data_IF_240328527484
#
_entry.id   IF_240328527484
#
_cell.length_a   1.000
_cell.length_b   1.000
_cell.length_c   1.000
_cell.angle_alpha   90.00
_cell.angle_beta   90.00
_cell.angle_gamma   90.00
#
_symmetry.space_group_name_H-M   'P 1'
#
loop_
_entity.id
_entity.type
_entity.pdbx_description
1 polymer ?
#
# COMPACT_ATOMS: atom_id res chain seq x y z
N UNK A 1 0.24 -19.62 -25.23
CA UNK A 1 -0.20 -19.93 -23.83
C UNK A 1 -0.11 -19.18 -22.86
N UNK A 2 -1.47 -18.55 -22.23
CA UNK A 2 -1.73 -18.06 -21.67
C UNK A 2 -1.67 -18.92 -20.45
N UNK A 3 -0.46 -18.27 -19.35
CA UNK A 3 -0.23 -18.87 -18.14
C UNK A 3 -1.22 -18.54 -17.25
N UNK A 4 -2.12 -19.72 -16.81
CA UNK A 4 -3.11 -19.13 -15.70
C UNK A 4 -2.24 -18.53 -14.39
N UNK A 5 -2.54 -17.99 -14.40
CA UNK A 5 -2.41 -16.40 -13.22
C UNK A 5 -3.06 -17.27 -11.81
N UNK A 6 -1.43 -17.98 -11.48
CA UNK A 6 -2.18 -18.97 -10.10
C UNK A 6 -1.88 -17.96 -8.57
N UNK A 7 -2.53 -18.54 -7.50
CA UNK A 7 -1.94 -17.89 -6.20
C UNK A 7 -0.80 -17.91 -6.13
N UNK A 8 0.29 -18.95 -6.26
CA UNK A 8 1.26 -18.89 -6.20
C UNK A 8 2.41 -18.25 -7.10
N UNK A 9 1.92 -18.06 -8.27
CA UNK A 9 2.51 -16.53 -9.26
C UNK A 9 2.09 -15.59 -8.46
N UNK A 10 1.01 -15.42 -8.05
CA UNK A 10 0.82 -13.96 -7.89
C UNK A 10 1.38 -13.65 -6.17
N UNK A 11 1.90 -14.60 -5.44
CA UNK A 11 2.92 -14.43 -4.03
C UNK A 11 4.18 -14.76 -4.46
N UNK A 12 4.25 -15.36 -5.55
CA UNK A 12 5.82 -15.00 -5.95
C UNK A 12 6.27 -13.35 -6.76
N UNK A 13 5.30 -13.18 -7.34
CA UNK A 13 5.22 -11.66 -7.87
C UNK A 13 5.52 -10.51 -6.56
N UNK A 14 4.78 -10.67 -5.57
CA UNK A 14 4.39 -9.60 -4.76
C UNK A 14 5.64 -9.88 -3.49
N UNK A 15 6.61 -11.13 -3.25
CA UNK A 15 7.28 -11.18 -2.22
C UNK A 15 8.71 -10.73 -3.45
N UNK A 16 8.58 -11.31 -4.68
CA UNK A 16 10.00 -10.31 -5.57
C UNK A 16 9.64 -8.76 -5.36
N UNK A 17 8.29 -7.96 -5.55
CA UNK A 17 8.20 -6.67 -5.47
C UNK A 17 8.50 -5.52 -4.19
N UNK A 18 7.93 -6.64 -2.80
CA UNK A 18 7.81 -6.43 -1.44
C UNK A 18 8.17 -7.38 -0.13
N UNK A 19 9.78 -7.91 -0.28
CA UNK A 19 10.22 -8.91 0.73
C UNK A 19 10.18 -8.39 2.25
N UNK A 20 10.14 -7.49 2.23
CA UNK A 20 9.96 -6.87 3.68
C UNK A 20 8.56 -7.28 4.10
N UNK A 21 7.48 -7.70 3.37
CA UNK A 21 6.13 -7.75 4.03
C UNK A 21 5.73 -9.49 3.94
N UNK A 22 5.07 -9.90 5.28
CA UNK A 22 4.58 -11.19 5.03
C UNK A 22 3.26 -11.53 4.05
N UNK A 23 3.53 -12.19 3.29
CA UNK A 23 1.97 -11.95 2.27
C UNK A 23 1.22 -13.54 2.48
N UNK A 24 0.18 -13.05 2.17
CA UNK A 24 -0.59 -14.21 2.76
C UNK A 24 -2.34 -14.36 0.88
N UNK A 25 -1.71 -14.98 0.16
CA UNK A 25 -2.91 -14.83 -0.64
C UNK A 25 -3.99 -15.46 -0.31
N UNK A 26 -4.96 -14.74 -0.11
CA UNK A 26 -6.21 -15.22 -0.24
C UNK A 26 -6.86 -16.52 -0.68
N UNK A 27 -7.18 -17.57 -0.73
CA UNK A 27 -8.26 -19.10 -1.57
C UNK A 27 -9.25 -17.94 -2.42
N UNK A 28 -8.80 -17.93 -3.30
CA UNK A 28 -9.86 -17.64 -4.28
C UNK A 28 -10.87 -19.01 -4.99
N UNK A 29 -12.11 -18.91 -5.76
CA UNK A 29 -12.59 -20.21 -6.40
C UNK A 29 -12.00 -20.42 -7.60
N UNK A 30 -12.14 -21.62 -7.93
CA UNK A 30 -10.94 -21.74 -9.21
C UNK A 30 -11.37 -21.42 -10.96
N UNK A 31 -12.45 -20.48 -10.36
CA UNK A 31 -12.60 -19.63 -11.99
C UNK A 31 -13.00 -18.08 -11.56
N UNK A 32 -12.11 -18.02 -10.39
CA UNK A 32 -11.80 -16.26 -9.49
C UNK A 32 -11.21 -15.56 -10.73
N UNK A 33 -11.71 -14.64 -11.26
CA UNK A 33 -11.62 -13.47 -11.77
C UNK A 33 -10.66 -12.87 -10.87
N UNK A 34 -10.62 -12.65 -9.61
CA UNK A 34 -9.79 -11.63 -8.85
C UNK A 34 -9.02 -13.09 -7.77
N UNK A 35 -7.65 -12.11 -7.71
CA UNK A 35 -7.19 -12.52 -6.62
C UNK A 35 -6.64 -11.64 -5.33
N UNK A 36 -6.85 -11.98 -4.01
CA UNK A 36 -6.48 -11.14 -2.92
C UNK A 36 -5.16 -11.19 -2.46
N UNK A 37 -4.32 -10.24 -1.59
CA UNK A 37 -3.62 -10.60 -1.06
C UNK A 37 -3.17 -9.76 0.23
N UNK A 38 -2.93 -9.91 1.76
CA UNK A 38 -2.51 -9.38 2.24
C UNK A 38 -1.11 -9.60 2.77
N UNK A 39 -0.25 -8.32 2.88
CA UNK A 39 0.73 -8.19 2.96
C UNK A 39 1.00 -7.52 4.75
N UNK A 40 1.93 -8.31 5.88
CA UNK A 40 2.03 -7.68 7.12
C UNK A 40 3.25 -7.19 7.11
N UNK A 41 4.22 -6.31 7.53
CA UNK A 41 4.94 -6.02 7.86
C UNK A 41 4.88 -5.39 9.34
N UNK A 42 6.07 -5.78 9.78
CA UNK A 42 5.92 -5.93 11.38
C UNK A 42 7.58 -5.61 11.47
N UNK A 43 8.09 -4.66 12.91
CA UNK A 43 8.70 -4.21 13.59
C UNK A 43 9.01 -4.84 15.31
N UNK A 44 9.70 -5.86 15.79
CA UNK A 44 9.66 -6.59 16.53
C UNK A 44 8.24 -7.20 17.10
N UNK A 45 7.15 -6.83 18.17
CA UNK A 45 6.26 -7.34 18.11
C UNK A 45 5.26 -6.42 17.69
N UNK A 46 5.32 -5.08 17.09
CA UNK A 46 4.55 -4.32 16.80
C UNK A 46 4.55 -4.48 15.38
N UNK A 47 3.26 -4.60 14.64
CA UNK A 47 2.58 -4.39 13.34
C UNK A 47 2.85 -3.29 12.96
N UNK A 48 3.24 -2.21 11.82
CA UNK A 48 3.51 -1.68 11.29
C UNK A 48 2.60 -1.03 10.24
N UNK A 49 2.14 -1.90 9.43
CA UNK A 49 1.48 -1.83 8.10
C UNK A 49 1.01 -3.22 7.61
N UNK A 50 -0.37 -2.68 7.06
CA UNK A 50 -1.14 -3.54 6.29
C UNK A 50 -1.07 -3.27 4.75
N UNK A 51 -0.88 -4.04 3.77
CA UNK A 51 -0.75 -3.64 2.19
C UNK A 51 -2.67 -4.75 2.07
N UNK A 52 -3.46 -4.62 1.23
CA UNK A 52 -4.27 -5.37 0.59
C UNK A 52 -4.30 -5.18 -1.03
N UNK A 53 -3.44 -6.22 -1.87
CA UNK A 53 -3.70 -5.73 -3.23
C UNK A 53 -4.29 -6.92 -3.15
N UNK A 54 -5.02 -6.59 -4.59
CA UNK A 54 -5.92 -7.48 -5.46
C UNK A 54 -5.75 -7.05 -6.62
N UNK A 55 -5.68 -8.30 -7.26
CA UNK A 55 -5.37 -8.80 -9.28
C UNK A 55 -6.47 -8.78 -9.48
N UNK A 56 -7.27 -8.40 -10.43
CA UNK A 56 -8.55 -8.62 -11.52
C UNK A 56 -8.10 -8.52 -12.63
N UNK A 57 -8.80 -9.70 -13.86
CA UNK A 57 -8.45 -9.51 -14.92
C UNK A 57 -10.08 -9.51 -15.90
N UNK A 58 -10.90 -9.23 -14.88
CA UNK A 58 -12.07 -8.72 -15.34
C UNK A 58 -12.31 -7.74 -17.00
N UNK A 59 -11.73 -7.24 -16.72
CA UNK A 59 -11.21 -5.74 -17.86
C UNK A 59 -10.53 -6.47 -19.31
N UNK A 60 -10.15 -7.81 -19.41
CA UNK A 60 -9.22 -8.96 -20.33
C UNK A 60 -8.04 -8.52 -20.63
N UNK A 61 -7.43 -7.70 -19.40
CA UNK A 61 -5.96 -7.54 -19.56
C UNK A 61 -6.15 -7.55 -17.33
N UNK A 62 -4.66 -7.71 -17.11
CA UNK A 62 -4.34 -7.22 -15.49
C UNK A 62 -4.51 -6.03 -15.22
N UNK A 63 -5.25 -5.76 -13.75
CA UNK A 63 -5.43 -4.90 -13.17
C UNK A 63 -5.37 -4.80 -11.46
N UNK A 64 -4.44 -3.84 -11.03
CA UNK A 64 -3.74 -4.13 -9.98
C UNK A 64 -4.59 -3.26 -8.76
N UNK A 65 -5.29 -3.43 -8.05
CA UNK A 65 -5.20 -2.55 -6.96
C UNK A 65 -4.44 -2.53 -5.40
N UNK A 66 -3.86 -1.69 -4.90
CA UNK A 66 -3.24 -1.97 -3.84
C UNK A 66 -3.61 -0.75 -2.85
N UNK A 67 -3.82 -1.28 -1.63
CA UNK A 67 -4.82 -0.32 -0.20
C UNK A 67 -3.57 -0.62 1.09
N UNK A 68 -2.98 0.50 1.47
CA UNK A 68 -2.71 0.24 2.56
C UNK A 68 -3.05 0.99 3.76
N UNK A 69 -3.37 0.12 5.32
CA UNK A 69 -3.59 0.27 6.36
C UNK A 69 -2.62 0.86 7.57
N UNK A 70 -2.54 1.42 8.59
CA UNK A 70 -1.50 1.13 9.51
C UNK A 70 -1.18 0.15 10.23
N UNK A 71 -1.37 0.43 11.59
CA UNK A 71 -0.91 -0.51 12.44
C UNK A 71 -2.04 -2.11 12.57
N UNK A 72 -3.31 -2.12 11.91
CA UNK A 72 -4.38 -2.70 12.59
C UNK A 72 -4.92 -3.51 10.81
N UNK A 73 -5.02 -4.55 10.98
CA UNK A 73 -6.08 -5.48 9.95
C UNK A 73 -7.28 -4.81 9.28
N UNK A 74 -7.67 -4.49 10.79
CA UNK A 74 -9.20 -3.91 10.93
C UNK A 74 -9.36 -2.08 10.64
N UNK A 75 -8.15 -1.73 10.45
CA UNK A 75 -7.72 -0.29 10.67
C UNK A 75 -8.39 0.32 8.99
N UNK A 76 -8.99 1.10 9.32
CA UNK A 76 -9.34 2.22 7.86
C UNK A 76 -8.48 2.35 7.00
N UNK A 77 -8.74 1.98 5.57
CA UNK A 77 -7.47 2.08 4.60
C UNK A 77 -7.35 3.85 4.66
N UNK A 78 -5.93 3.99 4.93
CA UNK A 78 -5.56 5.49 4.70
C UNK A 78 -5.31 5.61 2.91
N UNK A 79 -5.10 4.87 2.16
CA UNK A 79 -4.51 5.23 1.03
C UNK A 79 -5.01 4.09 0.00
N UNK A 80 -5.33 4.08 -1.31
CA UNK A 80 -5.50 3.28 -2.72
C UNK A 80 -4.59 3.98 -4.01
N UNK A 81 -4.34 2.92 -4.63
CA UNK A 81 -3.84 3.32 -6.06
C UNK A 81 -4.52 1.77 -7.41
N UNK A 82 -4.51 2.22 -7.99
CA UNK A 82 -4.56 1.52 -9.10
C UNK A 82 -3.98 1.32 -10.58
N UNK A 83 -3.39 0.35 -11.03
CA UNK A 83 -2.71 0.03 -12.13
C UNK A 83 -2.54 -0.77 -13.10
N UNK A 84 -1.98 -0.91 -14.22
CA UNK A 84 -1.82 -2.37 -14.82
C UNK A 84 -0.84 -2.97 -14.49
N UNK A 85 0.17 -2.31 -13.47
CA UNK A 85 0.99 -3.25 -13.31
C UNK A 85 1.36 -3.32 -11.44
N UNK A 86 1.52 -4.56 -11.22
CA UNK A 86 1.99 -4.35 -9.43
C UNK A 86 2.56 -3.13 -9.07
N UNK A 87 4.15 -3.26 -10.05
CA UNK A 87 5.12 -2.13 -9.58
C UNK A 87 4.51 -0.58 -9.63
N UNK A 88 3.92 -0.45 -10.64
CA UNK A 88 3.74 1.13 -10.81
C UNK A 88 2.57 1.22 -9.79
N UNK A 89 1.46 0.67 -9.57
CA UNK A 89 0.26 0.15 -8.23
C UNK A 89 1.04 0.64 -7.24
N UNK A 90 1.66 -0.15 -6.92
CA UNK A 90 2.78 0.26 -5.00
C UNK A 90 3.43 1.49 -5.34
N UNK A 91 4.38 1.83 -6.72
CA UNK A 91 5.08 3.17 -6.85
C UNK A 91 4.45 4.11 -6.69
N UNK A 92 3.31 4.13 -7.00
CA UNK A 92 1.67 5.15 -6.87
C UNK A 92 1.45 5.25 -5.82
N UNK A 93 1.13 4.44 -4.87
CA UNK A 93 0.51 4.39 -3.28
C UNK A 93 1.34 5.01 -2.54
N UNK A 94 2.78 4.55 -3.13
CA UNK A 94 3.87 5.39 -2.10
C UNK A 94 3.99 6.70 -2.54
N UNK A 95 4.02 6.92 -3.70
CA UNK A 95 4.08 8.71 -4.21
C UNK A 95 2.73 9.13 -3.53
N UNK A 96 1.63 8.89 -3.11
CA UNK A 96 0.24 9.41 -2.64
C UNK A 96 0.27 9.82 -1.35
N UNK A 97 1.33 8.49 -0.29
CA UNK A 97 1.53 8.56 0.70
C UNK A 97 2.43 9.92 1.06
N UNK A 98 3.77 10.02 0.04
CA UNK A 98 4.71 11.26 0.11
C UNK A 98 4.27 12.32 -0.01
N UNK A 99 2.98 12.22 -1.15
CA UNK A 99 2.56 13.92 -1.38
C UNK A 99 1.60 13.77 -0.10
N UNK A 100 0.89 13.44 0.45
CA UNK A 100 0.26 13.35 1.50
C UNK A 100 0.99 13.95 2.61
N UNK A 101 1.96 12.97 2.85
CA UNK A 101 3.10 13.82 4.12
C UNK A 101 3.79 15.15 3.57
N UNK A 102 4.17 15.64 2.55
CA UNK A 102 4.26 17.22 1.92
C UNK A 102 3.08 18.13 2.39
N UNK A 103 2.01 17.26 2.07
CA UNK A 103 1.08 18.44 2.19
C UNK A 103 0.65 18.81 3.80
N UNK A 104 0.74 18.20 4.88
CA UNK A 104 1.03 18.21 6.20
C UNK A 104 1.72 18.81 6.65
N UNK A 105 2.81 18.30 6.35
CA UNK A 105 4.31 19.43 6.94
C UNK A 105 4.13 21.06 6.28
N UNK A 106 3.58 21.43 5.10
CA UNK A 106 3.07 22.43 4.55
C UNK A 106 2.55 23.40 5.78
N UNK A 107 1.42 22.61 5.97
CA UNK A 107 0.44 23.16 6.84
C UNK A 107 0.56 23.20 8.20
N UNK A 108 1.62 22.19 8.68
CA UNK A 108 2.64 21.80 10.02
C UNK A 108 2.96 23.38 10.32
N UNK A 109 4.13 23.73 8.84
CA UNK A 109 4.91 25.00 8.51
C UNK A 109 3.96 26.30 8.97
N UNK A 110 2.75 26.53 8.11
CA UNK A 110 1.98 27.13 8.25
C UNK A 110 1.66 28.08 9.42
N UNK A 111 0.85 26.91 10.03
CA UNK A 111 0.48 27.18 11.62
C UNK A 111 1.68 27.73 12.87
N UNK A 112 3.08 27.00 12.13
CA UNK A 112 3.94 27.46 13.38
C UNK A 112 4.33 28.44 13.27
N UNK A 113 4.07 29.21 11.70
CA UNK A 113 4.51 30.46 11.42
C UNK A 113 3.77 31.28 11.78
N UNK A 114 2.56 31.18 12.13
CA UNK A 114 1.53 32.18 12.65
C UNK A 114 1.47 32.29 14.25
N UNK A 115 2.07 31.65 14.67
CA UNK A 115 2.48 31.50 16.26
C UNK A 115 2.99 32.68 16.63
N UNK A 116 3.06 33.65 17.61
CA UNK A 116 3.39 34.83 18.28
C UNK A 116 4.71 34.28 19.24
N UNK A 117 6.18 34.80 18.65
CA UNK A 117 7.54 34.32 19.54
C UNK A 117 8.30 32.86 18.92
N UNK A 118 8.20 32.68 17.67
CA UNK A 118 8.91 31.74 17.28
C UNK A 118 10.55 31.96 17.02
N UNK A 119 10.56 33.38 17.20
CA UNK A 119 11.76 33.90 16.83
C UNK A 119 12.85 34.71 18.13
N UNK A 120 11.78 34.60 19.43
CA UNK A 120 12.97 35.32 20.38
C UNK A 120 12.86 34.10 21.47
N UNK A 121 13.68 32.52 21.09
CA UNK A 121 14.09 31.82 22.24
C UNK A 121 15.61 31.92 21.40
N UNK A 122 16.20 32.65 21.51
CA UNK A 122 17.80 32.60 21.62
C UNK A 122 18.14 32.62 23.38
N UNK A 123 18.32 31.34 23.92
CA UNK A 123 18.67 30.84 25.40
C UNK A 123 19.90 30.67 25.36
#
# INVERSE_FOLDING_TARGET
MTKSFTADTFRAELTKAMPGYQWTVHRAPKDAVQLRATGIKTSGFNRISTLCVDRTTARGFPWYSARCAGFGTRAPFLGEYSDGTLLRTLSGLQRYFEQKANTYAAHARQIKSARPGAEDEKL
#
